data_IF_356024414434
#
_entry.id   IF_356024414434
#
_cell.length_a   1.000
_cell.length_b   1.000
_cell.length_c   1.000
_cell.angle_alpha   90.00
_cell.angle_beta   90.00
_cell.angle_gamma   90.00
#
_symmetry.space_group_name_H-M   'P 1'
#
loop_
_entity.id
_entity.type
_entity.pdbx_description
1 polymer ?
#
# COMPACT_ATOMS: atom_id res chain seq x y z
N UNK A 1 -2.43 -32.74 -10.44
CA UNK A 1 -2.15 -31.77 -10.07
C UNK A 1 -1.02 -31.09 -10.83
N UNK A 2 -0.97 -29.97 -11.59
CA UNK A 2 -0.44 -29.30 -12.94
C UNK A 2 0.90 -29.12 -11.59
N UNK A 3 1.90 -28.77 -13.15
CA UNK A 3 3.26 -28.50 -12.59
C UNK A 3 3.74 -27.04 -12.11
N UNK A 4 4.18 -26.39 -11.51
CA UNK A 4 4.12 -25.55 -11.17
C UNK A 4 5.43 -24.63 -12.00
N UNK A 5 4.94 -23.58 -12.70
CA UNK A 5 5.60 -22.91 -13.31
C UNK A 5 7.41 -22.65 -12.78
N UNK A 6 8.36 -22.93 -13.55
CA UNK A 6 9.60 -22.15 -12.34
C UNK A 6 9.76 -20.88 -12.03
N UNK A 7 9.48 -20.26 -13.18
CA UNK A 7 9.67 -19.14 -12.84
C UNK A 7 9.12 -17.91 -11.44
N UNK A 8 8.05 -19.05 -10.90
CA UNK A 8 7.19 -18.47 -9.27
C UNK A 8 8.10 -19.45 -8.23
N UNK A 9 9.23 -20.29 -8.63
CA UNK A 9 10.20 -21.05 -7.84
C UNK A 9 11.62 -20.17 -6.86
N UNK A 10 11.23 -20.09 -5.72
CA UNK A 10 12.62 -19.51 -4.86
C UNK A 10 13.72 -20.66 -5.09
N UNK A 11 14.61 -20.33 -4.97
CA UNK A 11 15.86 -21.09 -5.03
C UNK A 11 15.82 -21.50 -3.39
N UNK A 12 16.55 -22.97 -3.17
CA UNK A 12 16.26 -23.66 -1.61
C UNK A 12 16.70 -22.76 -0.91
N UNK A 13 17.89 -22.08 -0.58
CA UNK A 13 18.04 -20.82 0.35
C UNK A 13 17.62 -19.96 0.68
N UNK A 14 16.96 -19.36 -0.46
CA UNK A 14 15.32 -18.41 -0.29
C UNK A 14 14.19 -18.75 0.28
N UNK A 15 13.83 -19.98 0.30
CA UNK A 15 12.34 -20.47 0.31
C UNK A 15 12.73 -20.19 2.30
N UNK A 16 11.27 -19.80 3.02
CA UNK A 16 10.94 -19.45 4.11
C UNK A 16 10.85 -21.02 4.90
N UNK A 17 11.51 -20.51 6.08
CA UNK A 17 11.65 -22.04 7.14
C UNK A 17 10.20 -22.32 7.35
N UNK A 18 9.51 -23.50 7.66
CA UNK A 18 7.82 -23.19 6.72
C UNK A 18 7.94 -24.03 8.88
N UNK A 19 8.69 -23.61 9.94
CA UNK A 19 8.16 -23.29 11.01
C UNK A 19 7.02 -22.01 11.36
N UNK A 20 6.00 -22.40 11.31
CA UNK A 20 4.99 -21.64 11.91
C UNK A 20 5.43 -20.94 12.86
N UNK A 21 6.05 -19.69 12.59
CA UNK A 21 6.47 -18.77 13.84
C UNK A 21 4.82 -17.89 13.55
N UNK A 22 3.76 -17.84 14.57
CA UNK A 22 2.85 -17.30 15.40
C UNK A 22 3.71 -15.88 16.18
N UNK A 23 3.40 -14.51 14.84
CA UNK A 23 3.50 -13.50 15.39
C UNK A 23 3.45 -12.62 16.85
N UNK A 24 3.61 -13.74 17.78
CA UNK A 24 2.97 -13.17 19.17
C UNK A 24 3.47 -11.52 19.72
N UNK A 25 2.45 -10.83 20.35
CA UNK A 25 2.66 -9.35 20.90
C UNK A 25 2.94 -8.50 20.04
N UNK A 26 2.17 -8.50 18.42
CA UNK A 26 2.45 -7.48 17.52
C UNK A 26 1.84 -6.43 18.10
N UNK A 27 2.58 -4.97 17.88
CA UNK A 27 2.19 -3.70 18.46
C UNK A 27 0.32 -3.21 18.05
N UNK A 28 -0.42 -2.97 18.88
CA UNK A 28 -1.53 -2.65 18.20
C UNK A 28 -2.09 -1.33 19.10
N UNK A 29 -1.64 0.15 17.62
CA UNK A 29 -2.02 1.18 18.17
C UNK A 29 -3.19 1.90 18.25
N UNK A 30 -3.73 2.66 19.30
CA UNK A 30 -4.71 3.11 19.08
C UNK A 30 -4.77 4.54 19.01
N UNK A 31 -5.35 4.98 17.99
CA UNK A 31 -4.86 6.70 17.32
C UNK A 31 -6.64 7.44 17.77
N UNK A 32 -6.66 6.96 18.82
CA UNK A 32 -8.18 8.05 18.98
C UNK A 32 -7.75 9.17 20.04
N UNK A 33 -6.55 9.02 20.48
CA UNK A 33 -6.02 10.02 20.68
C UNK A 33 -5.73 11.08 19.79
N UNK A 34 -5.74 10.99 19.01
CA UNK A 34 -5.41 12.42 17.46
C UNK A 34 -6.65 12.33 17.17
N UNK A 35 -7.70 11.98 17.10
CA UNK A 35 -9.36 11.67 16.36
C UNK A 35 -10.17 13.49 16.98
N UNK A 36 -9.21 13.63 18.20
CA UNK A 36 -10.30 14.93 18.70
C UNK A 36 -9.10 15.67 18.44
N UNK A 37 -9.83 17.88 18.18
CA UNK A 37 -9.23 18.78 17.66
C UNK A 37 -8.64 19.18 19.36
N UNK A 38 -7.33 19.23 19.67
CA UNK A 38 -6.78 19.77 21.18
C UNK A 38 -7.26 21.06 21.13
N UNK A 39 -7.95 20.58 22.36
CA UNK A 39 -8.36 22.54 23.13
C UNK A 39 -7.02 22.90 23.93
N UNK A 40 -6.53 24.03 23.47
CA UNK A 40 -5.14 24.54 24.49
C UNK A 40 -5.11 24.29 25.89
N UNK A 41 -6.39 24.56 26.58
CA UNK A 41 -6.30 24.14 28.16
C UNK A 41 -6.47 22.52 28.46
N UNK A 42 -6.55 21.76 27.78
CA UNK A 42 -6.52 20.42 27.84
C UNK A 42 -5.30 19.43 28.50
N UNK A 43 -4.77 19.74 29.45
CA UNK A 43 -3.54 19.17 29.72
C UNK A 43 -3.76 17.62 29.46
N UNK A 44 -4.42 16.65 29.56
CA UNK A 44 -5.06 15.46 29.34
C UNK A 44 -4.63 15.26 28.23
N UNK A 45 -5.24 16.06 27.31
CA UNK A 45 -5.02 15.45 25.65
C UNK A 45 -3.71 15.47 25.01
N UNK A 46 -3.28 16.45 25.59
CA UNK A 46 -1.78 16.57 25.36
C UNK A 46 -0.34 15.46 25.83
N UNK A 47 -1.16 14.76 27.07
CA UNK A 47 -0.34 13.85 27.61
C UNK A 47 -1.14 12.66 27.24
N UNK A 48 -2.06 12.01 26.53
CA UNK A 48 -2.91 11.17 26.00
C UNK A 48 -1.68 10.94 24.42
N UNK A 49 -1.75 12.06 23.71
CA UNK A 49 -1.32 12.33 22.51
C UNK A 49 0.43 12.38 22.50
N UNK A 50 0.84 12.79 24.03
CA UNK A 50 2.66 12.23 24.45
C UNK A 50 2.70 11.35 24.38
N UNK A 51 2.05 10.01 25.25
CA UNK A 51 2.04 8.38 25.61
C UNK A 51 1.98 7.87 23.86
N UNK A 52 0.44 8.43 23.13
CA UNK A 52 0.87 7.96 22.11
C UNK A 52 1.88 8.07 20.76
N UNK A 53 2.51 9.05 21.21
CA UNK A 53 3.85 9.48 20.59
C UNK A 53 4.94 8.00 20.87
N UNK A 54 4.96 7.79 22.21
CA UNK A 54 6.07 7.16 23.19
C UNK A 54 6.02 5.41 22.32
N UNK A 55 4.19 5.24 22.31
CA UNK A 55 3.84 3.96 21.91
C UNK A 55 4.34 3.49 19.98
N UNK A 56 4.43 4.83 19.69
CA UNK A 56 4.95 4.73 17.73
C UNK A 56 5.88 4.57 18.07
N UNK A 57 6.45 5.40 18.97
CA UNK A 57 8.37 5.48 18.51
C UNK A 57 8.89 4.17 19.19
N UNK A 58 8.18 3.09 20.07
CA UNK A 58 8.81 2.17 20.43
C UNK A 58 8.25 0.92 19.39
N UNK A 59 7.19 1.28 18.93
CA UNK A 59 7.05 0.05 18.34
C UNK A 59 7.80 0.25 17.18
N UNK A 60 7.84 1.32 16.25
CA UNK A 60 9.24 1.38 15.25
C UNK A 60 10.59 0.85 15.40
N UNK A 61 11.21 1.34 16.45
CA UNK A 61 12.43 1.13 16.88
C UNK A 61 12.21 -0.44 17.25
N UNK A 62 11.84 -0.87 17.78
CA UNK A 62 11.62 -2.75 18.28
C UNK A 62 10.84 -3.42 17.56
N UNK A 63 10.12 -3.55 16.58
CA UNK A 63 9.56 -3.92 15.47
C UNK A 63 9.60 -3.86 14.30
N UNK A 64 9.71 -2.35 13.46
CA UNK A 64 9.67 -1.72 12.55
C UNK A 64 8.47 -1.84 11.73
N UNK A 65 7.16 -2.47 12.23
CA UNK A 65 5.65 -2.55 12.38
C UNK A 65 5.00 -2.56 13.13
N UNK A 66 3.32 -2.51 13.23
CA UNK A 66 2.38 -2.15 14.05
C UNK A 66 1.18 -2.28 13.30
N UNK A 67 -0.03 -2.54 13.88
CA UNK A 67 -1.18 -2.25 13.82
C UNK A 67 -2.09 -1.27 14.07
N UNK A 68 -2.70 -0.63 13.51
CA UNK A 68 -3.86 0.33 13.71
C UNK A 68 -5.22 0.66 14.05
N UNK A 69 -5.85 0.93 15.29
CA UNK A 69 -7.12 1.12 15.71
C UNK A 69 -7.86 2.30 15.30
N UNK A 70 -8.85 2.79 15.77
CA UNK A 70 -9.23 3.58 15.70
C UNK A 70 -9.19 4.62 14.99
N UNK A 71 -8.73 4.53 13.56
CA UNK A 71 -7.72 5.48 12.77
C UNK A 71 -8.92 6.47 12.17
N UNK A 72 -10.09 6.32 12.51
CA UNK A 72 -10.98 7.60 11.56
C UNK A 72 -11.34 7.14 10.27
N UNK A 73 -10.90 6.34 9.52
CA UNK A 73 -11.40 6.01 8.43
C UNK A 73 -11.94 5.10 8.49
N UNK A 74 -13.67 5.65 7.78
CA UNK A 74 -14.91 5.00 7.68
C UNK A 74 -14.93 3.59 7.14
N UNK A 75 -16.11 2.71 7.86
CA UNK A 75 -15.88 1.04 6.95
C UNK A 75 -16.44 1.14 5.94
N UNK A 76 -17.22 1.74 5.42
CA UNK A 76 -17.82 2.05 4.63
C UNK A 76 -17.09 2.23 3.57
N UNK A 77 -16.45 3.24 3.34
CA UNK A 77 -14.79 3.48 2.46
C UNK A 77 -14.16 2.18 2.19
N UNK A 78 -13.59 1.63 3.34
CA UNK A 78 -13.14 0.53 3.11
C UNK A 78 -13.65 -0.60 2.47
N UNK A 79 -14.68 -0.98 2.26
CA UNK A 79 -15.27 -1.93 2.07
C UNK A 79 -15.62 -1.86 0.59
N UNK A 80 -16.10 -0.47 0.29
CA UNK A 80 -16.16 0.10 -1.11
C UNK A 80 -14.72 -0.43 -2.51
N UNK A 81 -13.30 0.17 -1.45
CA UNK A 81 -12.53 0.40 -2.15
C UNK A 81 -11.84 -1.23 -2.48
N UNK A 82 -12.14 -2.51 -1.04
CA UNK A 82 -12.26 -3.62 -1.32
C UNK A 82 -12.85 -4.60 -2.47
N UNK A 83 -13.93 -4.10 -2.36
CA UNK A 83 -15.33 -4.62 -3.53
C UNK A 83 -14.62 -4.12 -4.65
N UNK A 84 -14.36 -2.88 -4.92
CA UNK A 84 -13.48 -1.75 -6.01
C UNK A 84 -12.44 -3.28 -6.58
N UNK A 85 -11.60 -3.28 -5.77
CA UNK A 85 -10.22 -3.82 -6.03
C UNK A 85 -10.76 -5.51 -6.50
N UNK A 86 -11.60 -5.98 -5.73
CA UNK A 86 -11.68 -7.51 -6.03
C UNK A 86 -12.51 -7.82 -7.49
N UNK A 87 -13.45 -6.37 -7.76
CA UNK A 87 -14.09 -6.70 -9.05
C UNK A 87 -13.00 -6.29 -10.07
N UNK A 88 -11.78 -5.75 -10.03
CA UNK A 88 -10.90 -4.94 -11.20
C UNK A 88 -10.39 -6.28 -11.11
N UNK A 89 -9.69 -6.89 -10.13
CA UNK A 89 -8.71 -8.29 -10.35
C UNK A 89 -9.43 -9.81 -10.91
N UNK A 90 -10.77 -9.80 -10.45
CA UNK A 90 -11.88 -10.64 -11.33
C UNK A 90 -11.30 -10.79 -12.79
N UNK A 91 -11.23 -9.39 -13.35
CA UNK A 91 -11.68 -9.74 -14.86
C UNK A 91 -10.39 -10.38 -15.82
N UNK A 92 -10.80 -10.38 -17.12
CA UNK A 92 -9.90 -11.08 -17.62
C UNK A 92 -8.07 -10.64 -18.14
N UNK A 93 -7.06 -11.18 -18.35
CA UNK A 93 -6.03 -10.64 -18.39
C UNK A 93 -6.12 -9.53 -19.57
N UNK A 94 -6.49 -9.76 -20.56
CA UNK A 94 -6.50 -8.87 -21.77
C UNK A 94 -7.06 -7.38 -21.22
N UNK A 95 -8.07 -7.12 -20.17
CA UNK A 95 -8.77 -6.27 -19.46
C UNK A 95 -8.11 -5.39 -19.11
N UNK A 96 -7.36 -6.38 -17.86
CA UNK A 96 -6.53 -5.63 -17.07
C UNK A 96 -5.02 -5.40 -17.44
N UNK A 97 -4.48 -5.74 -18.69
CA UNK A 97 -4.06 -5.60 -19.54
C UNK A 97 -3.32 -4.40 -19.99
N UNK A 98 -5.08 -3.86 -20.63
CA UNK A 98 -5.30 -2.13 -21.12
C UNK A 98 -4.49 -0.90 -20.58
N UNK A 99 -4.26 -1.17 -18.93
CA UNK A 99 -3.73 -0.47 -18.22
C UNK A 99 -2.57 -0.90 -17.58
N UNK A 100 -1.51 -1.62 -18.31
CA UNK A 100 -0.59 -2.32 -18.30
C UNK A 100 0.65 -1.32 -18.15
N UNK A 101 1.37 -1.19 -17.01
CA UNK A 101 2.68 -0.48 -16.91
C UNK A 101 3.56 -0.69 -17.26
N UNK A 102 4.59 0.08 -17.83
CA UNK A 102 5.90 -0.60 -18.52
C UNK A 102 7.33 0.53 -18.05
N UNK A 103 8.14 0.80 -18.76
CA UNK A 103 9.26 1.68 -18.26
C UNK A 103 8.89 3.14 -18.59
N UNK A 104 8.10 3.21 -19.29
CA UNK A 104 7.45 4.87 -19.54
C UNK A 104 6.31 5.13 -18.46
N UNK A 105 5.97 4.63 -18.77
CA UNK A 105 4.42 4.11 -17.76
C UNK A 105 4.10 3.48 -16.43
N UNK A 106 4.61 4.08 -15.26
CA UNK A 106 5.15 3.69 -14.34
C UNK A 106 4.20 2.95 -13.30
N UNK A 107 3.13 4.00 -13.13
CA UNK A 107 2.15 3.50 -12.53
C UNK A 107 0.83 2.57 -13.38
N UNK A 108 -0.11 1.70 -13.36
CA UNK A 108 -1.08 0.61 -13.38
C UNK A 108 -1.16 -0.41 -13.07
N UNK A 109 -1.39 -1.26 -14.03
CA UNK A 109 -1.49 -2.70 -13.77
C UNK A 109 -0.12 -3.75 -13.84
N UNK A 110 0.50 -4.78 -13.18
CA UNK A 110 1.27 -5.42 -13.44
C UNK A 110 1.26 -6.56 -13.41
N UNK A 111 1.52 -8.06 -13.92
CA UNK A 111 1.78 -9.28 -12.78
C UNK A 111 3.18 -9.94 -13.33
N UNK A 112 4.19 -8.72 -13.42
CA UNK A 112 5.62 -9.84 -13.97
C UNK A 112 6.85 -9.65 -12.79
N UNK A 113 6.22 -8.84 -11.55
CA UNK A 113 7.10 -8.35 -10.64
C UNK A 113 8.30 -9.58 -9.87
N UNK A 114 9.32 -9.12 -9.68
CA UNK A 114 10.53 -9.85 -9.11
C UNK A 114 10.94 -9.86 -7.69
N UNK A 115 11.07 -10.68 -6.92
CA UNK A 115 11.61 -10.28 -5.82
C UNK A 115 12.75 -11.26 -5.67
N UNK A 116 14.12 -10.71 -5.70
CA UNK A 116 15.66 -11.79 -5.61
C UNK A 116 15.31 -12.27 -7.04
N UNK A 117 15.15 -11.44 -8.26
CA UNK A 117 15.22 -12.70 -9.23
C UNK A 117 14.11 -13.55 -9.35
N UNK A 118 13.31 -13.60 -8.48
CA UNK A 118 12.14 -14.61 -8.82
C UNK A 118 10.64 -14.01 -9.45
N UNK A 119 9.76 -14.50 -10.08
CA UNK A 119 9.02 -13.88 -10.11
C UNK A 119 8.27 -14.12 -8.98
N UNK A 120 7.29 -12.98 -8.57
CA UNK A 120 6.43 -13.13 -7.32
C UNK A 120 4.90 -13.60 -7.67
N UNK A 121 4.37 -14.95 -6.99
CA UNK A 121 3.16 -14.71 -7.44
C UNK A 121 2.08 -13.83 -6.62
N UNK A 122 2.00 -13.03 -7.41
CA UNK A 122 1.08 -11.85 -7.28
C UNK A 122 0.58 -10.89 -8.69
N UNK A 123 -0.41 -10.70 -8.82
CA UNK A 123 -0.82 -9.34 -9.66
C UNK A 123 -1.04 -7.65 -8.63
N UNK A 124 -1.05 -6.72 -9.56
CA UNK A 124 -0.66 -5.31 -8.61
C UNK A 124 -1.18 -4.31 -9.53
N UNK A 125 -1.57 -3.39 -9.14
CA UNK A 125 -2.74 -2.02 -9.53
C UNK A 125 -1.37 -0.67 -9.17
N UNK A 126 -0.92 -0.54 -9.45
CA UNK A 126 -0.16 0.94 -8.64
C UNK A 126 -0.82 2.48 -9.19
N UNK A 127 -0.85 3.57 -8.04
CA UNK A 127 -1.31 4.25 -8.67
C UNK A 127 -0.80 5.23 -7.66
N UNK A 128 -1.01 6.89 -8.13
CA UNK A 128 -0.50 8.08 -7.04
C UNK A 128 -1.83 8.42 -6.27
N UNK A 129 -2.40 9.27 -5.59
CA UNK A 129 -2.81 10.07 -4.91
C UNK A 129 -2.90 11.23 -5.68
N UNK A 130 -1.98 11.94 -5.40
CA UNK A 130 -1.97 13.57 -6.21
C UNK A 130 -1.78 12.87 -8.23
N UNK A 131 -2.82 13.22 -8.78
CA UNK A 131 -3.05 13.64 -10.12
C UNK A 131 -2.94 14.79 -10.66
N UNK A 132 -1.38 15.22 -11.40
CA UNK A 132 -0.51 14.35 -12.08
C UNK A 132 0.27 14.64 -10.36
N UNK A 133 1.26 13.46 -10.11
CA UNK A 133 2.46 13.49 -9.52
C UNK A 133 3.82 14.03 -9.95
N UNK A 134 4.44 15.18 -9.62
CA UNK A 134 5.61 16.18 -9.70
C UNK A 134 6.37 14.94 -9.27
N UNK A 135 7.38 14.06 -10.22
CA UNK A 135 8.56 13.50 -9.65
C UNK A 135 10.14 14.17 -10.33
N UNK A 136 11.36 14.09 -9.19
CA UNK A 136 12.58 13.73 -10.52
C UNK A 136 12.33 13.03 -11.15
N UNK A 137 13.28 13.76 -12.62
CA UNK A 137 13.21 12.86 -13.84
C UNK A 137 14.45 11.63 -13.63
N UNK A 138 15.34 11.89 -12.94
CA UNK A 138 16.22 10.99 -12.42
C UNK A 138 16.80 10.99 -11.06
N UNK A 139 17.30 9.79 -10.44
CA UNK A 139 17.85 9.47 -9.36
C UNK A 139 19.39 10.66 -9.00
N UNK A 140 20.03 11.32 -10.18
CA UNK A 140 20.86 12.10 -9.64
C UNK A 140 20.54 13.71 -9.15
N UNK A 141 20.77 13.43 -8.05
CA UNK A 141 20.37 14.80 -7.35
C UNK A 141 20.89 16.11 -7.69
N UNK A 142 21.81 16.10 -8.94
CA UNK A 142 21.65 17.43 -9.18
C UNK A 142 21.20 17.43 -10.79
N UNK A 143 19.87 16.63 -11.01
CA UNK A 143 19.35 16.84 -12.25
C UNK A 143 18.34 17.24 -11.54
N UNK A 144 17.91 18.38 -11.91
CA UNK A 144 16.63 19.52 -11.49
C UNK A 144 15.45 18.79 -12.88
N UNK A 145 15.31 18.45 -13.74
CA UNK A 145 14.32 17.86 -14.60
C UNK A 145 13.17 17.14 -13.64
N UNK A 146 12.02 17.54 -13.91
CA UNK A 146 11.04 17.18 -13.43
C UNK A 146 9.85 16.27 -14.20
N UNK A 147 9.88 15.02 -13.99
CA UNK A 147 8.35 14.23 -14.79
C UNK A 147 6.88 14.00 -14.31
N UNK A 148 6.13 14.14 -15.09
CA UNK A 148 4.76 13.88 -14.30
C UNK A 148 4.11 12.27 -13.74
N UNK A 149 3.89 11.66 -13.29
CA UNK A 149 3.13 10.33 -13.35
C UNK A 149 1.66 10.82 -13.44
N UNK A 150 0.84 9.90 -14.44
CA UNK A 150 -0.71 10.59 -14.78
C UNK A 150 -0.91 8.72 -14.25
N UNK A 151 -2.02 8.94 -13.84
CA UNK A 151 -2.70 7.58 -13.06
C UNK A 151 -3.60 6.57 -14.31
N UNK A 152 -3.12 5.31 -14.44
CA UNK A 152 -4.07 4.43 -15.91
C UNK A 152 -4.96 3.50 -14.90
N UNK A 153 -6.08 4.35 -14.85
CA UNK A 153 -7.25 4.15 -14.56
C UNK A 153 -8.12 3.35 -15.04
N UNK A 154 -8.31 1.61 -14.59
CA UNK A 154 -9.47 1.31 -15.44
C UNK A 154 -10.60 1.74 -16.26
N UNK A 155 -11.14 1.51 -17.33
CA UNK A 155 -12.52 1.31 -17.64
C UNK A 155 -13.96 0.72 -16.38
N UNK A 156 -13.52 -0.18 -15.91
CA UNK A 156 -14.01 -1.06 -15.37
C UNK A 156 -13.34 -1.71 -14.12
N UNK A 157 -13.64 -1.72 -12.63
CA UNK A 157 -14.73 -0.97 -12.23
C UNK A 157 -14.49 1.10 -12.14
N UNK A 158 -14.84 1.39 -12.92
CA UNK A 158 -14.85 3.36 -12.42
C UNK A 158 -14.58 3.44 -11.00
N UNK A 159 -15.34 3.14 -10.22
CA UNK A 159 -15.21 2.86 -8.76
C UNK A 159 -13.61 3.60 -8.34
N UNK A 160 -12.83 2.45 -8.87
CA UNK A 160 -11.22 2.33 -8.38
C UNK A 160 -10.88 3.51 -8.79
N UNK A 161 -11.03 4.56 -9.59
CA UNK A 161 -11.04 5.93 -9.45
C UNK A 161 -11.35 6.84 -8.43
N UNK A 162 -12.31 7.02 -8.02
CA UNK A 162 -12.90 8.00 -7.49
C UNK A 162 -12.57 7.95 -5.72
N UNK A 163 -13.06 6.40 -6.09
CA UNK A 163 -12.97 5.90 -4.34
C UNK A 163 -11.13 6.38 -3.84
N UNK A 164 -10.29 6.06 -4.55
CA UNK A 164 -9.33 6.78 -4.51
C UNK A 164 -8.69 8.06 -4.15
N UNK A 165 -9.42 8.77 -5.22
CA UNK A 165 -8.73 10.06 -5.04
C UNK A 165 -9.63 11.37 -4.17
N UNK A 166 -11.15 10.60 -3.75
CA UNK A 166 -11.63 11.80 -2.51
C UNK A 166 -11.06 11.36 -0.93
N UNK A 167 -10.60 12.67 -1.13
CA UNK A 167 -10.19 12.83 0.59
C UNK A 167 -10.85 12.20 1.76
N UNK A 168 -10.04 11.95 2.59
CA UNK A 168 -10.22 11.36 4.08
C UNK A 168 -10.58 12.95 4.59
#
# INVERSE_FOLDING_TARGET
>A
MGEVDPAFIQDPEHRPKLSIIEAEGIPLIDLSPINSIPTPDSISELKAIEGLVTEIGSACKNWGFFQVINHGVALDKREKIETAARKFFAQPLEEKRKIRRDEKIVVGYYDTEHTKNVRDWKEVFDFVVEEPTLVPASLDPEDKEETEWINQWPENPPELRYLNLRNC
#
